data_IF_555303229086
#
_entry.id   IF_555303229086
#
_cell.length_a   1.000
_cell.length_b   1.000
_cell.length_c   1.000
_cell.angle_alpha   90.00
_cell.angle_beta   90.00
_cell.angle_gamma   90.00
#
_symmetry.space_group_name_H-M   'P 1'
#
loop_
_entity.id
_entity.type
_entity.pdbx_description
1 polymer ?
#
# COMPACT_ATOMS: atom_id res chain seq x y z
N UNK A 1 5.24 -3.35 -24.24
CA UNK A 1 5.97 -2.10 -23.93
C UNK A 1 5.59 -2.05 -21.94
N UNK A 2 6.28 -1.63 -21.56
CA UNK A 2 7.30 -1.78 -19.88
C UNK A 2 6.53 -1.42 -19.57
N UNK A 3 5.59 -1.77 -18.53
CA UNK A 3 4.74 -0.97 -17.53
C UNK A 3 5.25 -0.40 -16.62
N UNK A 4 6.10 0.32 -16.56
CA UNK A 4 6.76 1.46 -15.33
C UNK A 4 5.61 1.70 -14.75
N UNK A 5 5.38 1.51 -13.28
CA UNK A 5 4.81 1.92 -12.03
C UNK A 5 5.12 3.22 -12.31
N UNK A 6 4.23 4.21 -12.03
CA UNK A 6 3.38 5.24 -11.99
C UNK A 6 3.41 6.04 -10.52
N UNK A 7 3.26 7.11 -10.11
CA UNK A 7 3.24 7.65 -8.86
C UNK A 7 1.82 8.11 -9.09
N UNK A 8 0.67 7.72 -8.11
CA UNK A 8 -0.51 7.31 -8.33
C UNK A 8 -1.45 6.20 -8.36
N UNK A 9 -0.52 5.43 -9.15
CA UNK A 9 -0.84 3.75 -9.09
C UNK A 9 -1.16 3.00 -7.41
N UNK A 10 -1.93 1.76 -7.56
CA UNK A 10 -2.02 1.16 -6.67
C UNK A 10 -1.28 -0.08 -6.74
N UNK A 11 -0.63 -0.90 -5.47
CA UNK A 11 -0.36 -1.83 -5.72
C UNK A 11 -1.24 -2.77 -4.84
N UNK A 12 -2.07 -4.11 -5.12
CA UNK A 12 -2.61 -4.91 -4.20
C UNK A 12 -1.91 -6.31 -3.92
N UNK A 13 -1.68 -6.63 -2.53
CA UNK A 13 -1.47 -7.88 -2.50
C UNK A 13 -2.34 -9.09 -2.67
N UNK A 14 -1.80 -10.17 -2.30
CA UNK A 14 -2.45 -11.25 -2.33
C UNK A 14 -3.52 -11.29 -0.90
N UNK A 15 -3.19 -10.79 -0.09
CA UNK A 15 -3.51 -10.91 1.52
C UNK A 15 -4.65 -9.27 1.78
N UNK A 16 -4.70 -8.71 0.53
CA UNK A 16 -5.40 -7.86 0.39
C UNK A 16 -4.76 -6.20 0.82
N UNK A 17 -3.61 -6.13 1.29
CA UNK A 17 -2.85 -4.79 1.22
C UNK A 17 -2.96 -4.04 0.37
N UNK A 18 -2.90 -2.98 0.35
CA UNK A 18 -2.66 -1.73 -1.24
C UNK A 18 -2.31 -0.59 -0.57
N UNK A 19 -1.31 -0.78 -1.35
CA UNK A 19 0.16 0.75 -1.27
C UNK A 19 -0.29 1.50 -2.55
N UNK A 20 0.23 2.67 -2.26
CA UNK A 20 0.04 3.95 -3.14
C UNK A 20 1.54 3.73 -3.89
N UNK A 21 2.06 3.53 -4.68
CA UNK A 21 3.58 3.85 -5.73
C UNK A 21 3.73 5.43 -5.69
N UNK A 22 4.98 5.81 -4.80
CA UNK A 22 5.44 7.49 -4.36
C UNK A 22 6.70 7.29 -4.99
N UNK A 23 6.71 8.75 -6.11
CA UNK A 23 8.07 8.91 -6.64
C UNK A 23 7.92 8.35 -8.13
N UNK A 24 8.45 9.29 -9.02
CA UNK A 24 8.40 9.35 -10.20
C UNK A 24 10.39 8.22 -10.82
N UNK A 25 10.86 7.92 -9.78
CA UNK A 25 12.07 7.16 -9.92
C UNK A 25 12.06 6.48 -9.07
N UNK A 26 12.22 4.65 -9.56
CA UNK A 26 12.40 3.37 -8.73
C UNK A 26 13.45 2.63 -8.62
N UNK A 27 13.75 2.17 -8.18
CA UNK A 27 14.81 1.03 -8.74
C UNK A 27 14.79 0.16 -9.46
N UNK A 28 15.88 -0.57 -10.37
CA UNK A 28 15.26 -1.22 -11.03
C UNK A 28 14.97 -2.72 -11.38
N UNK A 29 14.55 -3.12 -9.62
CA UNK A 29 14.48 -4.69 -9.64
C UNK A 29 13.48 -4.35 -8.95
N UNK A 30 12.88 -3.06 -8.32
CA UNK A 30 11.43 -2.69 -7.23
C UNK A 30 10.65 -1.23 -7.44
N UNK A 31 9.35 -1.47 -6.53
CA UNK A 31 8.76 -0.12 -6.69
C UNK A 31 8.75 0.53 -5.02
N UNK A 32 8.86 1.94 -5.68
CA UNK A 32 8.78 2.68 -4.05
C UNK A 32 6.70 2.61 -3.46
N UNK A 33 6.23 2.15 -3.08
CA UNK A 33 4.93 2.45 -2.45
C UNK A 33 5.02 2.40 -1.55
N UNK A 34 3.65 2.67 -0.73
CA UNK A 34 3.63 2.86 1.03
C UNK A 34 2.17 2.55 1.04
N UNK A 35 1.97 1.48 2.28
CA UNK A 35 0.57 0.93 2.54
C UNK A 35 -0.64 2.34 2.65
N UNK A 36 -1.43 2.32 2.17
CA UNK A 36 -2.62 3.39 2.00
C UNK A 36 -4.03 2.62 2.50
N UNK A 37 -4.16 1.39 2.40
CA UNK A 37 -5.75 0.93 2.67
C UNK A 37 -4.99 -0.45 3.27
N UNK A 38 -5.66 -1.16 4.22
CA UNK A 38 -5.44 -2.19 5.05
C UNK A 38 -7.37 -3.01 5.31
N UNK A 39 -7.53 -4.79 4.65
CA UNK A 39 -8.47 -4.91 5.15
C UNK A 39 -8.85 -4.35 6.18
N UNK A 40 -10.27 -4.56 6.94
CA UNK A 40 -11.52 -3.98 8.07
C UNK A 40 -12.63 -4.39 8.39
N UNK A 41 -13.10 -4.92 9.22
CA UNK A 41 -14.46 -5.34 9.18
C UNK A 41 -15.18 -3.87 9.39
N UNK A 42 -14.63 -3.42 9.95
CA UNK A 42 -15.71 -1.59 10.05
C UNK A 42 -14.55 -0.44 9.56
N UNK A 43 -13.78 -0.49 8.48
CA UNK A 43 -13.62 0.20 7.59
C UNK A 43 -14.32 0.78 6.66
N UNK A 44 -14.12 2.38 6.55
CA UNK A 44 -15.12 3.30 5.96
C UNK A 44 -15.02 3.33 4.88
N UNK A 45 -13.96 2.79 3.70
CA UNK A 45 -13.56 2.88 2.62
C UNK A 45 -14.12 0.81 1.92
N UNK A 46 -14.52 1.46 0.81
CA UNK A 46 -15.40 0.01 0.22
C UNK A 46 -14.65 -0.29 -1.69
N UNK A 47 -14.25 -1.84 -1.31
CA UNK A 47 -13.91 -2.17 -2.86
C UNK A 47 -14.30 -3.25 -3.27
N UNK A 48 -15.45 -3.21 -3.74
CA UNK A 48 -16.06 -3.99 -3.87
C UNK A 48 -17.38 -4.49 -2.98
N UNK A 49 -16.73 -6.47 -2.17
CA UNK A 49 -17.58 -6.19 -1.18
C UNK A 49 -16.44 -6.12 -0.04
N UNK A 50 -15.16 -5.93 0.06
CA UNK A 50 -14.11 -5.99 0.89
C UNK A 50 -14.24 -4.26 1.61
N UNK A 51 -13.98 -4.17 2.69
CA UNK A 51 -14.06 -2.69 3.82
C UNK A 51 -12.50 -2.68 4.24
N UNK A 52 -12.29 -1.40 4.48
CA UNK A 52 -10.82 -1.47 4.43
C UNK A 52 -10.76 0.37 5.19
N UNK A 53 -9.61 0.22 5.82
CA UNK A 53 -9.53 1.55 6.60
C UNK A 53 -7.88 1.96 6.06
N UNK A 54 -8.07 3.69 6.01
CA UNK A 54 -7.19 4.42 5.52
C UNK A 54 -6.08 5.04 6.15
N UNK A 55 -4.82 4.22 6.00
CA UNK A 55 -3.65 5.22 7.03
C UNK A 55 -3.17 6.42 5.82
N UNK A 56 -3.52 7.57 6.56
CA UNK A 56 -3.00 8.56 6.59
C UNK A 56 -1.99 9.22 6.44
N UNK A 57 -1.03 9.35 8.08
CA UNK A 57 -0.15 9.63 8.19
C UNK A 57 1.43 9.07 7.60
N UNK A 58 2.10 9.22 7.38
CA UNK A 58 3.44 8.39 7.11
C UNK A 58 4.00 8.15 8.27
N UNK A 59 4.17 8.44 10.18
CA UNK A 59 4.79 7.35 10.90
C UNK A 59 3.57 6.25 11.15
N UNK A 60 2.12 6.74 10.87
CA UNK A 60 1.30 5.34 10.96
C UNK A 60 1.53 4.13 10.16
N UNK A 61 2.01 4.75 8.77
CA UNK A 61 2.05 3.88 7.78
C UNK A 61 3.37 3.14 8.42
N UNK A 62 4.41 3.53 8.86
CA UNK A 62 5.64 2.59 9.46
C UNK A 62 5.28 1.78 10.60
N UNK A 63 4.48 2.57 11.08
CA UNK A 63 4.05 1.31 12.42
C UNK A 63 3.42 0.62 12.15
N UNK A 64 1.99 0.89 11.49
CA UNK A 64 1.12 -0.30 10.86
C UNK A 64 1.90 -1.43 10.59
N UNK A 65 3.12 -1.18 9.58
CA UNK A 65 3.66 -2.12 9.06
C UNK A 65 4.82 -2.81 10.02
N UNK A 66 5.23 -2.32 10.48
CA UNK A 66 6.37 -2.93 11.56
C UNK A 66 5.27 -3.64 12.95
N UNK A 67 4.36 -3.89 12.48
CA UNK A 67 3.25 -4.16 13.70
C UNK A 67 2.61 -5.81 12.94
N UNK A 68 2.48 -5.67 11.47
CA UNK A 68 1.11 -6.20 10.82
C UNK A 68 1.71 -6.94 9.60
N UNK A 69 2.86 -6.30 9.10
CA UNK A 69 3.31 -6.94 7.84
C UNK A 69 5.03 -6.54 7.65
N UNK A 70 5.88 -6.48 8.46
CA UNK A 70 7.29 -6.37 9.07
C UNK A 70 8.30 -6.65 7.54
N UNK A 71 7.73 -7.56 7.11
CA UNK A 71 8.68 -8.19 5.57
C UNK A 71 8.23 -6.90 4.45
N UNK A 72 7.41 -5.73 4.51
CA UNK A 72 7.17 -4.83 3.59
C UNK A 72 8.21 -4.06 3.65
N UNK A 73 8.98 -3.77 4.93
CA UNK A 73 10.21 -2.70 5.40
C UNK A 73 11.23 -3.24 4.95
N UNK A 74 11.85 -2.20 4.29
CA UNK A 74 13.26 -2.05 3.71
C UNK A 74 14.08 -0.81 4.36
#
# INVERSE_FOLDING_TARGET
MEKKFREGDFIETWQGLIFDVKGLVHPLDRVIAFIRYYPSRAGERRSGKHLYDKVYSLSKRYEWLRENAPEYLV
#
